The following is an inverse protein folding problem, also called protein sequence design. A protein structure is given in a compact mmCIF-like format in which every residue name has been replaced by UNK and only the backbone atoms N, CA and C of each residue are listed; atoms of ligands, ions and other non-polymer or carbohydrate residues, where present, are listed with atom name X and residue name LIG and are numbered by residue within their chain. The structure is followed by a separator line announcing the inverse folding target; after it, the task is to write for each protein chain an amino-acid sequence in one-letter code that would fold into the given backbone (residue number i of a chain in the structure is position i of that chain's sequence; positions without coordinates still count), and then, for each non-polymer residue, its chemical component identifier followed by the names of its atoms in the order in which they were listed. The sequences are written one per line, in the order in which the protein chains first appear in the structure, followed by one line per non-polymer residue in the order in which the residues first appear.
data_IF_595554613452
#
_entry.id   IF_595554613452
#
_cell.length_a   1.000
_cell.length_b   1.000
_cell.length_c   1.000
_cell.angle_alpha   90.00
_cell.angle_beta   90.00
_cell.angle_gamma   90.00
#
_symmetry.space_group_name_H-M   'P 1'
#
loop_
_entity.id
_entity.type
_entity.pdbx_description
1 polymer ?
#
# COMPACT_ATOMS: atom_id res chain seq x y z
N UNK A 1 17.25 9.41 10.50
CA UNK A 1 16.90 10.18 8.92
C UNK A 1 15.26 9.24 9.32
N UNK A 2 14.22 10.23 8.74
CA UNK A 2 12.72 10.12 8.09
C UNK A 2 12.72 9.11 7.10
N UNK A 3 11.79 8.32 7.00
CA UNK A 3 11.95 7.10 6.02
C UNK A 3 10.13 7.64 5.18
N UNK A 4 10.20 7.18 4.18
CA UNK A 4 8.55 6.97 3.48
C UNK A 4 8.93 5.57 2.90
N UNK A 5 7.97 5.04 4.02
CA UNK A 5 7.65 3.03 3.65
C UNK A 5 6.87 3.11 2.69
N UNK A 6 6.61 3.06 1.07
CA UNK A 6 6.17 2.45 0.61
C UNK A 6 5.92 0.48 0.70
N UNK A 7 4.20 0.10 1.16
CA UNK A 7 3.86 -1.28 1.14
C UNK A 7 3.17 -0.90 0.00
N UNK A 8 3.83 -1.96 -0.89
CA UNK A 8 2.84 -2.43 -2.25
C UNK A 8 2.42 -3.76 -2.19
N UNK A 9 1.33 -4.11 -3.40
CA UNK A 9 1.49 -5.45 -3.41
C UNK A 9 -0.23 -5.39 -3.69
N UNK A 10 -0.89 -6.60 -4.00
CA UNK A 10 -1.94 -7.24 -4.81
C UNK A 10 -3.27 -6.70 -3.61
N UNK A 11 -4.23 -6.48 -4.03
CA UNK A 11 -5.25 -6.11 -3.12
C UNK A 11 -5.81 -7.38 -2.17
N UNK A 12 -5.93 -7.40 -0.90
CA UNK A 12 -6.28 -8.11 -0.03
C UNK A 12 -5.21 -9.30 0.42
N UNK A 13 -3.68 -8.34 0.04
CA UNK A 13 -2.30 -8.71 0.57
C UNK A 13 -2.14 -8.91 1.85
N UNK A 14 -2.48 -7.57 2.98
CA UNK A 14 -2.32 -7.41 4.18
C UNK A 14 -1.83 -5.93 4.36
N UNK A 15 -1.26 -5.26 2.97
CA UNK A 15 -0.37 -3.96 3.19
C UNK A 15 -1.23 -2.86 4.48
N UNK A 16 -2.64 -2.48 4.50
CA UNK A 16 -3.13 -2.19 5.55
C UNK A 16 -2.94 -2.47 7.23
N UNK A 17 -2.94 -3.87 7.13
CA UNK A 17 -3.12 -4.33 8.02
C UNK A 17 -0.80 -4.12 8.91
N UNK A 18 -0.40 -4.55 8.02
CA UNK A 18 1.22 -4.86 8.72
C UNK A 18 1.24 -2.93 8.82
N UNK A 19 1.03 -2.05 7.81
CA UNK A 19 1.45 -0.96 7.99
C UNK A 19 0.52 0.03 9.20
N UNK A 20 -0.65 -0.30 9.65
CA UNK A 20 -1.03 -0.29 10.97
C UNK A 20 -0.72 -1.04 12.00
N UNK A 21 0.07 -2.31 11.89
CA UNK A 21 1.00 -3.03 13.55
C UNK A 21 2.37 -2.07 13.35
N UNK A 22 2.81 -1.46 12.05
CA UNK A 22 4.21 -0.93 11.98
C UNK A 22 3.78 0.47 12.80
N UNK A 23 3.14 1.37 12.40
CA UNK A 23 2.67 2.85 12.88
C UNK A 23 2.58 2.36 14.20
N UNK A 24 2.07 1.46 15.01
CA UNK A 24 1.58 1.00 16.29
C UNK A 24 3.05 1.20 17.26
N UNK A 25 3.57 0.10 16.47
CA UNK A 25 4.62 -0.30 16.88
C UNK A 25 6.35 0.95 16.88
N UNK A 26 6.21 1.79 16.16
CA UNK A 26 7.05 2.86 15.73
C UNK A 26 6.43 4.30 16.20
N UNK A 27 6.03 4.84 17.82
CA UNK A 27 5.41 5.89 18.14
C UNK A 27 5.99 7.19 16.82
N UNK A 28 5.48 7.85 16.53
CA UNK A 28 4.97 8.96 15.57
C UNK A 28 5.22 8.86 14.53
N UNK A 29 5.36 7.73 13.84
CA UNK A 29 5.00 7.23 12.16
C UNK A 29 3.75 7.65 11.25
N UNK A 30 3.28 8.35 10.69
CA UNK A 30 2.51 8.48 10.10
C UNK A 30 2.00 7.11 9.28
N UNK A 31 0.74 6.62 9.54
CA UNK A 31 -0.02 5.24 8.32
C UNK A 31 -1.00 5.99 7.87
N UNK A 32 -0.39 6.33 6.53
CA UNK A 32 -0.90 7.11 5.46
C UNK A 32 -1.76 6.43 4.31
N UNK A 33 -2.74 5.32 5.10
CA UNK A 33 -3.49 4.87 4.37
C UNK A 33 -4.39 5.90 3.25
N UNK A 34 -4.26 5.78 2.07
CA UNK A 34 -4.56 6.37 1.20
C UNK A 34 -6.49 5.99 0.89
N UNK A 35 -6.83 4.91 0.90
CA UNK A 35 -8.18 4.46 1.41
C UNK A 35 -8.71 5.06 2.12
N UNK A 36 -8.27 5.29 3.80
CA UNK A 36 -8.31 6.37 4.54
C UNK A 36 -9.08 7.44 4.42
N UNK A 37 -8.18 7.87 3.57
CA UNK A 37 -7.90 9.11 3.39
C UNK A 37 -9.27 9.67 2.01
N UNK A 38 -9.02 8.52 1.17
CA UNK A 38 -10.49 8.50 0.02
C UNK A 38 -11.48 8.39 0.43
N UNK A 39 -11.87 8.05 1.69
CA UNK A 39 -12.77 8.06 2.84
C UNK A 39 -13.78 9.08 3.38
N UNK A 40 -13.13 10.24 3.26
CA UNK A 40 -13.03 11.38 4.41
C UNK A 40 -13.52 12.53 2.83
N UNK A 41 -13.31 12.34 1.88
CA UNK A 41 -13.75 12.92 0.70
C UNK A 41 -15.47 12.47 0.37
N UNK A 42 -15.90 14.03 0.19
CA UNK A 42 -17.73 13.74 0.27
C UNK A 42 -17.90 12.79 -1.23
N UNK A 43 -18.40 11.80 -1.47
CA UNK A 43 -18.83 11.72 -2.67
C UNK A 43 -18.03 10.59 -3.50
N UNK A 44 -16.92 9.63 -2.28
CA UNK A 44 -16.14 9.17 -2.66
C UNK A 44 -16.63 7.36 -3.29
N UNK A 45 -17.85 7.42 -3.16
CA UNK A 45 -18.24 5.89 -3.67
C UNK A 45 -18.91 6.46 -5.36
N UNK A 46 -19.21 7.42 -5.65
CA UNK A 46 -18.95 7.85 -6.91
C UNK A 46 -18.21 8.19 -8.07
N UNK A 47 -18.09 6.80 -9.09
CA UNK A 47 -17.31 6.77 -10.20
C UNK A 47 -16.76 7.61 -11.01
N UNK A 48 -18.10 8.55 -11.25
CA UNK A 48 -17.77 9.77 -11.65
C UNK A 48 -17.16 10.76 -10.85
N UNK A 49 -17.32 10.69 -9.69
CA UNK A 49 -16.88 11.76 -8.88
C UNK A 49 -15.18 12.28 -8.97
N UNK A 50 -14.27 12.66 -9.66
CA UNK A 50 -12.94 12.37 -9.84
C UNK A 50 -12.30 12.83 -8.39
N UNK A 51 -12.73 12.10 -7.20
CA UNK A 51 -12.00 12.61 -6.21
C UNK A 51 -11.03 12.15 -5.53
N UNK A 52 -10.51 11.08 -6.41
CA UNK A 52 -8.84 10.96 -6.73
C UNK A 52 -7.84 12.44 -7.01
N UNK A 53 -8.47 13.06 -7.93
CA UNK A 53 -8.08 14.01 -7.83
C UNK A 53 -8.11 15.32 -6.92
N UNK A 54 -8.57 15.28 -5.96
CA UNK A 54 -8.59 15.64 -4.30
C UNK A 54 -7.54 15.07 -3.57
N UNK A 55 -7.92 13.70 -3.43
CA UNK A 55 -7.18 12.90 -2.97
C UNK A 55 -5.45 13.22 -2.58
N UNK A 56 -4.97 12.90 -4.02
CA UNK A 56 -3.84 12.89 -4.44
C UNK A 56 -2.57 13.89 -3.47
N UNK A 57 -3.47 15.22 -3.84
CA UNK A 57 -2.88 16.59 -3.33
C UNK A 57 -2.86 16.20 -1.72
N UNK A 58 -4.24 15.49 -0.94
CA UNK A 58 -3.57 15.78 0.70
C UNK A 58 -2.82 14.99 0.75
N UNK A 59 -2.67 13.85 0.14
CA UNK A 59 -1.99 12.51 0.53
C UNK A 59 -0.01 12.94 0.44
N UNK A 60 -0.45 13.66 -0.76
CA UNK A 60 1.37 14.11 -0.59
C UNK A 60 1.30 15.42 0.13
N UNK A 61 0.55 16.27 0.73
CA UNK A 61 0.95 17.42 1.70
C UNK A 61 0.98 16.63 3.18
N UNK A 62 0.29 15.65 2.95
CA UNK A 62 0.53 14.77 4.36
C UNK A 62 1.44 13.92 4.97
N UNK A 63 2.34 13.76 3.78
CA UNK A 63 3.33 12.81 4.01
C UNK A 63 4.53 13.99 3.96
N UNK A 64 4.62 15.10 3.15
CA UNK A 64 5.57 16.38 2.90
C UNK A 64 5.61 16.92 4.43
N UNK A 65 4.82 17.27 5.14
CA UNK A 65 4.65 18.00 6.86
C UNK A 65 5.04 16.73 7.17
N UNK A 66 4.85 15.40 7.31
CA UNK A 66 4.91 14.35 7.81
C UNK A 66 7.00 14.25 8.27
N UNK A 67 7.37 14.01 6.96
CA UNK A 67 8.81 14.10 7.02
C UNK A 67 9.83 15.44 7.11
N UNK A 68 9.02 16.21 6.91
CA UNK A 68 9.93 17.49 7.01
C UNK A 68 9.60 17.85 8.79
N UNK A 69 8.76 17.26 8.90
CA UNK A 69 9.50 17.20 11.19
C UNK A 69 10.17 15.73 11.55
N UNK A 70 10.85 15.32 10.45
CA UNK A 70 11.66 14.64 10.71
C UNK A 70 10.78 13.03 11.61
N UNK A 71 9.64 12.85 10.73
CA UNK A 71 8.88 11.32 11.36
C UNK A 71 8.67 10.64 9.72
N UNK A 72 8.78 9.18 9.83
CA UNK A 72 8.63 8.11 9.39
C UNK A 72 6.93 8.09 8.42
N UNK A 73 6.72 8.07 7.54
CA UNK A 73 5.77 8.07 6.63
C UNK A 73 5.55 6.38 6.07
N UNK A 74 4.34 5.83 6.71
CA UNK A 74 4.14 4.11 5.60
C UNK A 74 2.65 4.78 4.85
N UNK A 75 3.18 4.10 3.49
CA UNK A 75 1.84 4.21 2.58
C UNK A 75 1.66 2.62 2.15
N UNK A 76 0.35 2.34 2.33
CA UNK A 76 -0.08 1.05 2.31
C UNK A 76 -1.02 1.36 0.88
N UNK A 77 -0.05 1.29 0.00
CA UNK A 77 -0.96 1.39 -1.33
C UNK A 77 -0.75 0.41 -2.91
N UNK A 78 -1.97 -0.12 -3.40
CA UNK A 78 -1.02 -0.85 -4.84
C UNK A 78 -0.61 0.22 -6.04
N UNK A 79 0.37 0.19 -6.41
CA UNK A 79 1.10 0.53 -7.58
C UNK A 79 1.34 -0.47 -8.37
N UNK A 80 1.35 -0.24 -9.57
CA UNK A 80 1.91 -0.95 -10.46
C UNK A 80 2.28 0.03 -12.08
N UNK A 81 2.61 1.16 -12.27
CA UNK A 81 3.46 2.43 -13.11
C UNK A 81 4.55 2.32 -12.10
N UNK A 82 5.70 2.45 -13.12
CA UNK A 82 7.19 3.25 -12.37
C UNK A 82 6.77 4.22 -12.35
N UNK A 83 5.87 5.55 -12.69
CA UNK A 83 5.85 7.25 -12.39
C UNK A 83 4.95 6.84 -11.42
N UNK A 84 4.12 6.06 -10.44
CA UNK A 84 3.68 6.20 -9.13
C UNK A 84 5.35 5.99 -8.24
N UNK A 85 5.44 5.25 -8.47
CA UNK A 85 6.66 4.90 -7.59
C UNK A 85 7.66 6.09 -7.25
N UNK A 86 7.99 6.39 -8.39
CA UNK A 86 8.97 7.78 -8.71
C UNK A 86 8.80 9.08 -8.19
N UNK A 87 7.02 8.62 -8.22
CA UNK A 87 6.40 10.06 -7.23
C UNK A 87 6.49 10.06 -5.87
N UNK A 88 7.08 9.07 -5.19
CA UNK A 88 6.82 8.93 -4.20
C UNK A 88 8.26 9.32 -3.36
N UNK A 89 8.93 8.55 -4.79
CA UNK A 89 11.18 8.30 -4.27
C UNK A 89 11.30 9.61 -4.23
N UNK A 90 10.65 10.27 -5.26
CA UNK A 90 10.98 11.82 -5.36
C UNK A 90 10.08 13.00 -4.44
N UNK A 91 9.13 12.34 -3.85
CA UNK A 91 8.76 12.72 -2.58
C UNK A 91 9.31 13.04 -1.50
N UNK A 92 10.28 11.84 -0.85
CA UNK A 92 11.18 11.87 0.05
C UNK A 92 12.15 12.32 -0.10
N UNK A 93 12.73 11.68 -1.38
CA UNK A 93 14.50 13.06 -1.91
C UNK A 93 13.83 14.53 -1.21
N UNK A 94 13.02 15.13 -1.96
CA UNK A 94 12.43 16.50 -1.68
C UNK A 94 12.68 17.09 0.04
N UNK A 95 12.13 16.25 1.02
CA UNK A 95 12.44 15.71 1.73
C UNK A 95 13.37 15.70 3.09
N UNK A 96 14.84 15.26 2.59
CA UNK A 96 15.69 14.69 2.76
C UNK A 96 15.92 13.15 3.66
N UNK A 97 14.46 12.81 2.95
CA UNK A 97 13.92 11.16 3.55
C UNK A 97 14.55 10.06 2.82
N UNK A 98 14.95 8.98 3.17
CA UNK A 98 14.78 7.87 2.33
C UNK A 98 13.77 7.02 1.81
N UNK A 99 13.51 6.79 0.97
CA UNK A 99 12.37 5.98 0.45
C UNK A 99 12.82 4.65 0.47
N UNK A 100 11.69 3.74 0.96
CA UNK A 100 11.77 2.40 0.92
C UNK A 100 10.38 1.47 -0.22
N UNK A 101 11.01 0.84 -0.96
CA UNK A 101 9.80 0.07 -1.67
C UNK A 101 9.72 -1.32 -1.41
N UNK A 102 8.77 -1.55 -0.42
CA UNK A 102 7.89 -3.20 0.24
C UNK A 102 7.44 -3.46 -0.49
N UNK A 103 7.21 -4.93 -0.95
CA UNK A 103 6.39 -5.27 -1.51
C UNK A 103 5.89 -6.90 -1.35
N UNK A 104 4.41 -6.69 -1.15
CA UNK A 104 4.01 -8.08 -0.26
C UNK A 104 3.64 -9.12 -1.09
N UNK A 105 3.91 -10.37 -1.28
CA UNK A 105 3.88 -11.18 -2.25
C UNK A 105 3.12 -12.22 -1.48
N UNK A 106 2.85 -13.43 -2.28
CA UNK A 106 2.14 -14.76 -2.23
C UNK A 106 1.51 -14.95 -3.55
N UNK A 107 1.62 -16.94 -3.34
CA UNK A 107 1.07 -17.26 -4.15
C UNK A 107 -0.12 -16.55 -5.02
N UNK A 108 -0.25 -16.37 -6.77
CA UNK A 108 -1.06 -15.64 -7.37
C UNK A 108 -2.33 -16.10 -6.88
N UNK A 109 -3.03 -17.58 -7.15
CA UNK A 109 -3.96 -17.99 -6.55
C UNK A 109 -4.37 -17.57 -5.49
N UNK A 110 -3.23 -17.68 -3.87
CA UNK A 110 -3.93 -17.68 -3.10
C UNK A 110 -4.33 -15.73 -2.72
N UNK A 111 -3.48 -15.06 -3.77
CA UNK A 111 -3.96 -13.55 -3.18
C UNK A 111 -5.09 -13.09 -3.78
N UNK A 112 -5.52 -14.00 -4.32
CA UNK A 112 -6.97 -13.56 -5.40
C UNK A 112 -8.04 -13.71 -4.73
N UNK A 113 -7.56 -15.41 -4.07
CA UNK A 113 -9.28 -15.78 -3.15
C UNK A 113 -8.76 -15.40 -1.63
N UNK A 114 -8.12 -14.72 -1.39
CA UNK A 114 -7.79 -13.80 0.21
C UNK A 114 -8.42 -12.59 0.04
N UNK A 115 -8.42 -11.89 -1.52
CA UNK A 115 -9.59 -10.69 -1.92
C UNK A 115 -10.88 -11.18 -1.75
N UNK A 116 -11.76 -12.54 -2.22
CA UNK A 116 -12.63 -12.91 -2.43
C UNK A 116 -13.33 -13.01 -0.87
N UNK A 117 -12.50 -13.69 0.17
CA UNK A 117 -12.72 -14.61 1.48
C UNK A 117 -12.97 -12.67 2.31
N UNK A 118 -12.36 -12.13 2.20
CA UNK A 118 -12.51 -10.83 3.06
C UNK A 118 -13.27 -10.25 2.49
N UNK A 119 -14.35 -10.02 1.40
CA UNK A 119 -15.40 -9.54 0.85
C UNK A 119 -16.58 -10.01 1.72
N UNK A 120 -16.32 -11.53 2.03
CA UNK A 120 -17.26 -12.83 2.60
C UNK A 120 -17.46 -12.58 4.00
N UNK A 121 -16.11 -12.07 4.95
CA UNK A 121 -16.12 -12.01 6.00
C UNK A 121 -16.10 -10.63 7.20
N UNK A 122 -16.00 -9.56 6.43
CA UNK A 122 -15.84 -8.09 6.72
C UNK A 122 -17.31 -7.46 5.90
N UNK A 123 -18.32 -6.63 7.09
CA UNK A 123 -19.00 -5.83 6.40
C UNK A 123 -18.67 -4.23 6.84
N UNK A 124 -17.63 -3.77 6.68
CA UNK A 124 -17.01 -2.48 6.23
C UNK A 124 -17.54 -2.34 5.06
N UNK A 125 -17.81 -0.89 4.84
CA UNK A 125 -18.50 -0.72 3.42
C UNK A 125 -17.55 -0.32 2.39
N UNK A 126 -16.63 -0.10 3.34
CA UNK A 126 -15.26 0.13 1.56
C UNK A 126 -14.91 -1.31 1.30
N UNK A 127 -14.85 -2.19 2.41
CA UNK A 127 -14.54 -3.47 1.77
C UNK A 127 -15.42 -4.23 0.47
N UNK A 128 -16.48 -3.64 0.85
CA UNK A 128 -18.06 -3.94 0.15
C UNK A 128 -18.05 -3.34 -0.96
N UNK A 129 -17.68 -1.91 -1.23
CA UNK A 129 -17.80 -1.03 -2.27
C UNK A 129 -16.46 -1.69 -3.08
N UNK A 130 -15.24 -2.02 -2.71
CA UNK A 130 -13.81 -2.29 -3.33
C UNK A 130 -14.21 -4.03 -4.15
N UNK A 131 -15.15 -4.37 -3.53
CA UNK A 131 -15.20 -5.95 -3.68
C UNK A 131 -16.67 -5.89 -5.42
N UNK A 132 -17.15 -5.13 -5.30
CA UNK A 132 -18.16 -4.39 -5.88
C UNK A 132 -17.29 -3.89 -7.29
N UNK A 133 -16.86 -3.01 -6.71
CA UNK A 133 -15.82 -2.12 -7.97
C UNK A 133 -15.07 -3.06 -8.77
N UNK A 134 -14.05 -4.07 -8.00
CA UNK A 134 -13.88 -5.28 -8.96
C UNK A 134 -14.38 -6.20 -9.41
N UNK A 135 -15.29 -6.79 -8.99
CA UNK A 135 -16.36 -7.58 -9.59
C UNK A 135 -16.88 -6.71 -11.12
N UNK A 136 -17.69 -5.85 -11.11
CA UNK A 136 -17.58 -5.12 -11.92
C UNK A 136 -16.87 -5.16 -13.40
N UNK A 137 -15.61 -4.87 -13.03
CA UNK A 137 -14.88 -4.85 -13.96
C UNK A 137 -13.30 -5.89 -13.96
N UNK A 138 -14.31 -7.16 -14.20
CA UNK A 138 -13.80 -8.41 -14.48
C UNK A 138 -13.30 -9.50 -13.26
N UNK A 139 -13.62 -9.25 -11.74
CA UNK A 139 -13.53 -10.05 -10.75
C UNK A 139 -12.00 -10.63 -10.93
N UNK A 140 -12.23 -11.68 -10.45
CA UNK A 140 -10.51 -12.47 -10.61
C UNK A 140 -9.80 -12.40 -11.63
N UNK A 141 -10.23 -12.11 -12.90
CA UNK A 141 -9.30 -12.05 -14.14
C UNK A 141 -8.81 -10.46 -13.91
N UNK A 142 -9.62 -9.54 -13.28
CA UNK A 142 -9.07 -8.20 -12.76
C UNK A 142 -7.82 -8.51 -11.72
N UNK A 143 -7.85 -8.86 -11.03
CA UNK A 143 -6.99 -9.31 -9.83
C UNK A 143 -5.80 -10.10 -10.24
N UNK A 144 -5.87 -10.94 -11.31
CA UNK A 144 -4.91 -11.71 -11.76
C UNK A 144 -4.11 -10.61 -12.82
N UNK A 145 -4.85 -9.89 -13.63
CA UNK A 145 -3.78 -8.43 -14.09
C UNK A 145 -3.32 -8.00 -13.61
N UNK A 146 -4.22 -7.26 -12.34
CA UNK A 146 -3.24 -6.55 -11.00
C UNK A 146 -2.02 -6.59 -10.40
N UNK A 147 -2.05 -8.33 -10.34
CA UNK A 147 -1.01 -9.45 -9.90
C UNK A 147 0.15 -9.19 -11.07
N UNK A 148 -0.44 -9.69 -12.42
CA UNK A 148 0.66 -9.86 -13.25
C UNK A 148 1.40 -8.53 -13.67
N UNK A 149 0.74 -7.48 -13.22
CA UNK A 149 1.45 -6.10 -13.81
C UNK A 149 2.67 -5.63 -12.81
N UNK A 150 2.25 -5.92 -11.40
CA UNK A 150 2.90 -5.92 -9.96
C UNK A 150 4.36 -6.49 -10.66
N UNK A 151 4.37 -7.93 -10.83
CA UNK A 151 5.61 -8.68 -11.21
C UNK A 151 6.19 -8.08 -12.64
N UNK A 152 5.76 -7.08 -13.35
CA UNK A 152 6.38 -6.51 -13.95
C UNK A 152 7.15 -5.42 -13.90
N UNK A 153 6.53 -4.34 -13.45
CA UNK A 153 7.09 -3.82 -12.14
C UNK A 153 7.92 -4.03 -11.37
N UNK A 154 7.70 -5.31 -10.91
CA UNK A 154 9.04 -5.20 -9.56
C UNK A 154 10.46 -5.40 -10.52
N UNK A 155 10.52 -6.21 -12.19
CA UNK A 155 11.51 -6.02 -12.81
C UNK A 155 12.31 -5.23 -12.84
N UNK A 156 11.62 -3.89 -12.86
CA UNK A 156 12.15 -2.25 -13.40
C UNK A 156 12.53 -1.48 -11.72
N UNK A 157 12.53 -2.85 -10.84
CA UNK A 157 12.57 -1.99 -9.53
C UNK A 157 13.44 -3.22 -8.60
N UNK A 158 14.44 -3.21 -9.12
CA UNK A 158 15.77 -3.68 -8.32
C UNK A 158 16.15 -3.23 -6.75
N UNK A 159 15.87 -2.22 -6.54
CA UNK A 159 15.82 -2.13 -4.93
C UNK A 159 14.83 -2.38 -4.44
N UNK A 160 13.81 -2.64 -4.76
CA UNK A 160 12.74 -2.94 -4.35
C UNK A 160 12.79 -4.40 -3.25
N UNK A 161 12.01 -4.13 -2.14
CA UNK A 161 12.38 -5.59 -1.15
C UNK A 161 10.90 -6.60 -1.03
N UNK A 162 10.86 -7.50 -1.82
CA UNK A 162 10.32 -8.56 -1.92
C UNK A 162 10.01 -9.44 -0.56
N UNK A 163 8.77 -8.82 0.13
CA UNK A 163 8.48 -9.64 1.65
C UNK A 163 6.92 -11.30 1.39
N UNK A 164 7.38 -11.78 1.53
CA UNK A 164 6.25 -13.01 1.31
C UNK A 164 5.39 -12.98 2.64
N UNK A 165 3.84 -12.68 2.01
CA UNK A 165 3.14 -12.48 3.22
C UNK A 165 1.61 -13.37 2.72
N UNK A 166 1.91 -14.86 3.81
CA UNK A 166 1.02 -15.83 3.65
C UNK A 166 -0.26 -15.36 4.73
N UNK A 167 -1.70 -16.16 4.95
CA UNK A 167 -2.90 -15.57 5.10
C UNK A 167 -2.43 -16.14 6.85
N UNK A 168 -2.70 -15.37 7.21
CA UNK A 168 -2.81 -15.32 9.01
C UNK A 168 -1.42 -15.41 9.51
N UNK A 169 -0.07 -15.34 8.75
CA UNK A 169 1.33 -14.82 9.45
C UNK A 169 1.62 -13.49 9.51
N UNK A 170 0.47 -12.54 10.03
CA UNK A 170 0.68 -11.51 9.89
C UNK A 170 2.43 -11.04 11.44
N UNK A 171 2.29 -11.91 11.95
CA UNK A 171 3.79 -11.40 12.94
C UNK A 171 4.94 -11.66 12.37
N UNK A 172 5.27 -12.91 11.57
CA UNK A 172 5.96 -13.56 10.86
C UNK A 172 6.49 -12.66 9.71
N UNK A 173 5.28 -11.75 8.86
CA UNK A 173 5.06 -10.93 7.77
C UNK A 173 5.91 -10.15 8.14
N UNK A 174 5.58 -9.29 9.89
CA UNK A 174 5.74 -8.00 10.28
C UNK A 174 7.03 -8.01 10.50
N UNK A 175 7.83 -9.35 10.90
CA UNK A 175 9.11 -9.26 11.26
C UNK A 175 10.29 -9.25 9.87
N UNK A 176 9.76 -9.97 8.74
CA UNK A 176 10.18 -9.70 7.87
C UNK A 176 10.60 -8.30 7.12
N UNK A 177 9.28 -7.67 7.00
CA UNK A 177 9.14 -6.35 6.80
C UNK A 177 9.94 -5.30 7.79
N UNK A 178 10.19 -5.30 8.96
CA UNK A 178 11.06 -4.28 9.89
C UNK A 178 12.36 -4.89 9.53
N UNK A 179 12.56 -6.26 9.49
CA UNK A 179 14.40 -6.75 8.96
C UNK A 179 14.60 -6.03 7.39
N UNK A 180 13.89 -6.05 6.74
CA UNK A 180 13.58 -5.41 5.18
C UNK A 180 13.97 -3.78 5.39
N UNK A 181 13.54 -3.44 6.26
CA UNK A 181 13.24 -1.70 6.77
C UNK A 181 15.07 -1.40 7.21
N UNK A 182 15.70 -2.28 8.39
CA UNK A 182 16.59 -2.06 8.63
C UNK A 182 18.24 -1.82 7.69
N UNK A 183 17.96 -2.24 6.00
CA UNK A 183 18.98 -2.33 5.32
C UNK A 183 20.43 -3.33 5.83
N UNK A 184 21.05 -3.39 4.83
CA UNK A 184 22.10 -4.60 5.54
C UNK A 184 23.22 -3.71 5.69
N UNK A 185 23.12 -3.73 7.15
CA UNK A 185 24.20 -2.92 8.10
C UNK A 185 23.71 -1.87 9.41
N UNK A 186 22.47 -2.60 9.93
CA UNK A 186 22.23 -1.70 11.21
C UNK A 186 22.89 -2.20 12.26
#
# INVERSE_FOLDING_TARGET
MAQLVHVNGPPGIGKSTLSALYAERHPGTLNLDVDVVHRLVGGWTDEDNRTWEVVTPLIRAMARTQLDGGRDVVVPQYHARPEEISALEELARKQGAVFREVVLLDERSAAIERFGRRARDDDDTYIQYMHHHVGSRGGAARLGAMYDALLDLLRLLPDATVVPSTAGAVEETYAMLTDALRGPGG
#
